data_IF_589612638273
#
_entry.id   IF_589612638273
#
_cell.length_a   1.000
_cell.length_b   1.000
_cell.length_c   1.000
_cell.angle_alpha   90.00
_cell.angle_beta   90.00
_cell.angle_gamma   90.00
#
_symmetry.space_group_name_H-M   'P 1'
#
loop_
_entity.id
_entity.type
_entity.pdbx_description
1 polymer ?
#
# COMPACT_ATOMS: atom_id res chain seq x y z
N UNK A 1 -26.27 -33.36 2.55
CA UNK A 1 -24.65 -32.54 2.56
C UNK A 1 -24.91 -31.03 2.41
N UNK A 2 -25.89 -30.03 3.44
CA UNK A 2 -26.42 -28.51 2.95
C UNK A 2 -25.32 -27.93 2.08
N UNK A 3 -25.16 -27.29 1.47
CA UNK A 3 -24.18 -25.97 0.47
C UNK A 3 -25.19 -24.93 1.03
N UNK A 4 -24.86 -24.18 2.24
CA UNK A 4 -25.55 -23.29 2.47
C UNK A 4 -25.24 -21.62 1.17
N UNK A 5 -26.12 -21.52 0.79
CA UNK A 5 -26.01 -20.15 -0.21
C UNK A 5 -26.06 -19.07 0.95
N UNK A 6 -24.16 -18.59 0.37
CA UNK A 6 -24.23 -17.31 1.25
C UNK A 6 -24.70 -16.25 0.37
N UNK A 7 -25.93 -15.61 1.04
CA UNK A 7 -27.02 -14.46 0.29
C UNK A 7 -25.75 -13.15 0.77
N UNK A 8 -24.93 -12.65 -0.32
CA UNK A 8 -24.55 -11.93 -0.71
C UNK A 8 -24.98 -10.75 -0.58
N UNK A 9 -25.15 -10.08 0.65
CA UNK A 9 -26.28 -8.42 0.80
C UNK A 9 -25.72 -7.49 0.73
N UNK A 10 -25.16 -7.00 -0.49
CA UNK A 10 -24.99 -5.48 -0.54
C UNK A 10 -25.68 -4.51 0.12
N UNK A 11 -25.47 -4.41 1.19
CA UNK A 11 -26.06 -3.19 1.74
C UNK A 11 -25.21 -1.71 1.68
N UNK A 12 -25.51 -1.04 0.71
CA UNK A 12 -24.95 0.07 0.95
C UNK A 12 -25.08 1.21 1.78
N UNK A 13 -23.99 1.72 2.07
CA UNK A 13 -23.40 3.07 2.86
C UNK A 13 -22.59 3.66 2.95
N UNK A 14 -23.02 4.61 2.58
CA UNK A 14 -21.57 6.15 2.41
C UNK A 14 -20.44 5.90 2.40
N UNK A 15 -19.94 6.88 1.30
CA UNK A 15 -19.12 7.83 0.95
C UNK A 15 -17.34 7.22 0.93
N UNK A 16 -17.22 6.12 0.40
CA UNK A 16 -16.23 5.72 0.12
C UNK A 16 -16.53 5.09 -1.88
N UNK A 17 -15.67 5.58 -2.82
CA UNK A 17 -15.75 5.55 -4.26
C UNK A 17 -15.22 3.85 -3.94
N UNK A 18 -16.28 2.83 -4.45
CA UNK A 18 -15.97 1.24 -4.64
C UNK A 18 -15.66 0.92 -5.31
N UNK A 19 -15.58 2.11 -6.51
CA UNK A 19 -14.86 1.37 -7.54
C UNK A 19 -13.24 1.22 -7.82
N UNK A 20 -13.01 1.57 -6.93
CA UNK A 20 -10.85 1.50 -6.81
C UNK A 20 -10.54 0.33 -6.89
N UNK A 21 -9.43 0.26 -7.85
CA UNK A 21 -8.90 -0.99 -8.44
C UNK A 21 -8.49 -2.03 -7.03
N UNK A 22 -7.99 -1.32 -5.78
CA UNK A 22 -7.99 -1.51 -4.53
C UNK A 22 -9.31 -2.62 -4.07
N UNK A 23 -10.78 -2.42 -4.21
CA UNK A 23 -11.94 -2.89 -3.98
C UNK A 23 -11.68 -3.97 -4.43
N UNK A 24 -11.41 -3.75 -5.87
CA UNK A 24 -11.77 -5.74 -6.95
C UNK A 24 -10.66 -6.43 -6.31
N UNK A 25 -9.28 -6.07 -6.04
CA UNK A 25 -7.99 -6.66 -5.47
C UNK A 25 -8.69 -7.18 -4.04
N UNK A 26 -8.85 -6.47 -3.68
CA UNK A 26 -9.09 -6.78 -1.84
C UNK A 26 -10.48 -7.78 -2.15
N UNK A 27 -11.63 -7.88 -2.64
CA UNK A 27 -12.60 -8.58 -3.15
C UNK A 27 -11.95 -10.04 -3.63
N UNK A 28 -11.06 -10.31 -4.14
CA UNK A 28 -10.59 -11.23 -4.67
C UNK A 28 -9.56 -12.15 -3.71
N UNK A 29 -8.55 -11.31 -3.09
CA UNK A 29 -7.96 -11.87 -2.31
C UNK A 29 -8.50 -12.50 -0.73
N UNK A 30 -9.45 -11.51 -0.52
CA UNK A 30 -10.96 -11.96 0.13
C UNK A 30 -11.33 -13.26 0.13
N UNK A 31 -11.76 -13.80 -1.72
CA UNK A 31 -12.45 -15.24 -1.79
C UNK A 31 -11.46 -16.15 -1.98
N UNK A 32 -9.87 -16.08 -2.08
CA UNK A 32 -9.00 -16.83 -2.00
C UNK A 32 -8.50 -16.96 -0.32
N UNK A 33 -9.31 -16.66 0.22
CA UNK A 33 -8.44 -16.47 1.89
C UNK A 33 -7.05 -15.85 1.62
N UNK A 34 -6.52 -15.56 0.92
CA UNK A 34 -5.05 -15.00 0.62
C UNK A 34 -5.01 -13.97 1.95
N UNK A 35 -4.00 -14.36 2.47
CA UNK A 35 -3.12 -13.30 3.93
C UNK A 35 -2.10 -12.32 3.38
N UNK A 36 -1.78 -11.93 3.87
CA UNK A 36 -0.20 -10.82 3.80
C UNK A 36 -0.18 -9.38 3.96
N UNK A 37 0.68 -8.71 3.61
CA UNK A 37 0.68 -7.43 4.21
C UNK A 37 0.30 -6.45 3.08
N UNK A 38 -0.19 -5.42 3.31
CA UNK A 38 -0.42 -4.34 2.24
C UNK A 38 0.87 -3.24 2.02
N UNK A 39 1.58 -3.29 1.18
CA UNK A 39 2.78 -2.08 1.56
C UNK A 39 2.66 -1.32 -0.06
N UNK A 40 2.50 0.17 0.84
CA UNK A 40 2.94 1.23 -0.32
C UNK A 40 3.52 1.80 -0.59
N UNK A 41 4.66 2.21 -1.56
CA UNK A 41 5.50 2.87 -2.16
C UNK A 41 5.24 3.89 -2.84
N UNK A 42 5.28 5.29 -1.99
CA UNK A 42 4.46 7.02 -2.38
C UNK A 42 3.67 7.05 -1.74
N UNK A 43 3.77 7.69 -0.69
CA UNK A 43 1.91 7.85 0.06
C UNK A 43 1.67 8.95 0.38
N UNK A 44 2.23 10.09 0.29
CA UNK A 44 2.43 11.39 0.19
C UNK A 44 1.47 12.12 1.14
N UNK A 45 -0.18 12.22 0.99
CA UNK A 45 -1.22 13.14 1.83
C UNK A 45 -1.98 11.57 2.15
N UNK A 46 -1.27 10.21 1.79
CA UNK A 46 -1.94 9.16 2.32
C UNK A 46 -3.59 9.05 1.60
N UNK A 47 -4.15 9.49 0.52
CA UNK A 47 -5.33 8.98 0.40
C UNK A 47 -5.42 7.76 -0.70
N UNK A 48 -4.87 7.08 -1.25
CA UNK A 48 -4.65 5.20 -1.21
C UNK A 48 -4.50 4.96 0.02
N UNK A 49 -3.33 5.16 0.63
CA UNK A 49 -3.10 3.97 1.79
C UNK A 49 -4.90 4.28 2.59
N UNK A 50 -5.05 5.70 3.12
CA UNK A 50 -6.48 5.44 3.64
C UNK A 50 -7.26 4.81 3.01
N UNK A 51 -7.84 4.73 1.90
CA UNK A 51 -8.48 3.65 0.81
C UNK A 51 -8.36 2.54 1.33
N UNK A 52 -6.84 1.97 1.14
CA UNK A 52 -6.44 0.72 0.94
C UNK A 52 -6.98 0.31 2.43
N UNK A 53 -6.22 0.56 2.87
CA UNK A 53 -6.57 0.43 4.82
C UNK A 53 -8.27 0.23 5.09
N UNK A 54 -9.06 1.14 5.10
CA UNK A 54 -10.48 0.72 4.71
C UNK A 54 -11.10 -0.10 4.15
N UNK A 55 -10.90 -0.13 2.87
CA UNK A 55 -11.23 -1.51 2.53
C UNK A 55 -10.81 -2.64 2.81
N UNK A 56 -9.49 -2.87 3.40
CA UNK A 56 -9.32 -4.22 4.12
C UNK A 56 -10.46 -4.41 5.25
N UNK A 57 -10.58 -3.42 5.82
CA UNK A 57 -11.03 -3.49 7.34
C UNK A 57 -12.75 -3.45 7.31
N UNK A 58 -13.16 -3.05 5.81
CA UNK A 58 -14.75 -3.13 5.35
C UNK A 58 -14.85 -4.99 5.27
N UNK A 59 -13.96 -5.31 4.32
CA UNK A 59 -14.02 -6.94 3.98
C UNK A 59 -13.17 -8.07 4.89
N UNK A 60 -12.71 -7.35 6.24
CA UNK A 60 -11.64 -8.58 6.79
C UNK A 60 -12.09 -7.99 8.30
N UNK A 61 -12.31 -7.39 8.43
CA UNK A 61 -12.22 -6.30 9.84
C UNK A 61 -12.75 -7.40 10.94
N UNK A 62 -12.90 -8.77 11.07
CA UNK A 62 -14.20 -9.70 11.92
C UNK A 62 -13.16 -11.00 11.42
N UNK A 63 -12.08 -10.92 11.02
CA UNK A 63 -11.40 -12.39 10.13
C UNK A 63 -10.03 -12.67 11.01
N UNK A 64 -9.16 -13.72 11.24
CA UNK A 64 -8.43 -13.81 11.75
C UNK A 64 -6.98 -12.87 10.50
N UNK A 65 -7.12 -13.14 9.54
CA UNK A 65 -6.40 -12.65 8.60
C UNK A 65 -6.33 -10.53 8.52
N UNK A 66 -7.19 -10.20 8.98
CA UNK A 66 -7.45 -8.70 9.42
C UNK A 66 -5.99 -8.73 10.92
N UNK A 67 -6.68 -9.83 11.47
CA UNK A 67 -5.83 -9.65 12.74
C UNK A 67 -4.10 -9.95 12.74
N UNK A 68 -4.11 -10.05 11.79
CA UNK A 68 -2.42 -10.53 11.30
C UNK A 68 -2.20 -9.50 10.48
N UNK A 69 -2.88 -8.73 9.61
CA UNK A 69 -2.57 -8.23 8.64
C UNK A 69 -2.17 -6.93 9.33
N UNK A 70 -0.82 -6.13 8.11
CA UNK A 70 -0.02 -4.87 8.81
C UNK A 70 -0.11 -4.24 7.44
N UNK A 71 0.21 -2.95 7.33
CA UNK A 71 0.16 -1.61 6.65
C UNK A 71 1.59 -0.76 6.38
N UNK A 72 2.34 -1.30 5.27
CA UNK A 72 3.64 -0.52 5.63
C UNK A 72 3.53 0.74 4.24
N UNK A 73 4.17 2.16 5.15
CA UNK A 73 4.12 3.14 4.00
C UNK A 73 5.82 3.23 4.15
N UNK A 74 5.95 3.40 2.89
CA UNK A 74 7.58 3.75 2.45
C UNK A 74 7.41 5.12 1.80
N UNK A 75 8.13 6.00 2.13
CA UNK A 75 8.41 7.16 1.43
C UNK A 75 9.24 8.41 1.92
N UNK A 76 10.19 9.43 1.23
CA UNK A 76 10.69 10.07 1.91
C UNK A 76 10.08 10.91 3.07
N UNK A 77 9.09 10.94 3.21
CA UNK A 77 8.89 12.90 3.10
C UNK A 77 8.91 14.04 2.97
N UNK A 78 10.29 13.85 2.02
CA UNK A 78 10.45 15.09 1.25
C UNK A 78 10.33 15.14 -0.34
N UNK A 79 9.58 14.77 -0.43
CA UNK A 79 8.96 15.00 -1.99
C UNK A 79 9.40 13.71 -3.22
N UNK A 80 9.60 13.85 -4.21
CA UNK A 80 9.97 13.10 -4.94
C UNK A 80 11.35 13.52 -5.17
N UNK A 81 12.58 12.79 -5.57
CA UNK A 81 13.85 13.12 -5.49
C UNK A 81 14.31 13.54 -6.71
N UNK A 82 15.34 14.36 -6.79
CA UNK A 82 15.98 15.28 -8.02
C UNK A 82 15.88 14.21 -9.04
N UNK A 83 14.91 14.21 -10.55
CA UNK A 83 15.25 13.16 -11.52
C UNK A 83 16.22 13.01 -12.14
N UNK A 84 17.00 11.45 -12.18
CA UNK A 84 17.89 10.99 -13.16
C UNK A 84 17.68 11.31 -14.71
N UNK A 85 19.05 11.24 -15.47
CA UNK A 85 18.38 11.23 -17.12
C UNK A 85 17.12 10.48 -17.59
N UNK A 86 17.18 9.76 -17.31
CA UNK A 86 16.08 8.48 -17.62
C UNK A 86 14.51 8.92 -16.86
N UNK A 87 14.84 9.37 -15.77
CA UNK A 87 13.34 9.73 -15.58
C UNK A 87 12.57 11.68 -15.96
N UNK A 88 14.14 12.34 -16.10
CA UNK A 88 14.13 13.65 -16.91
C UNK A 88 13.57 13.59 -18.49
N UNK A 89 13.63 12.59 -18.90
CA UNK A 89 12.97 12.13 -20.47
C UNK A 89 11.58 11.44 -20.40
N UNK A 90 11.06 10.75 -19.26
CA UNK A 90 9.86 10.35 -18.73
C UNK A 90 8.71 11.23 -18.84
N UNK A 91 9.60 11.77 -17.70
CA UNK A 91 8.34 12.24 -16.69
C UNK A 91 8.99 14.27 -16.33
N UNK A 92 7.73 14.96 -16.14
CA UNK A 92 8.31 16.83 -16.22
C UNK A 92 8.88 16.61 -14.69
N UNK A 93 8.83 15.71 -13.57
CA UNK A 93 8.78 15.81 -12.34
C UNK A 93 10.03 16.98 -11.93
N UNK A 94 10.16 17.58 -10.94
CA UNK A 94 11.18 18.64 -10.25
C UNK A 94 11.21 17.86 -8.88
N UNK A 95 12.27 17.81 -8.41
CA UNK A 95 12.68 17.57 -6.92
C UNK A 95 12.44 18.21 -5.96
N UNK A 96 11.69 17.66 -5.02
CA UNK A 96 10.49 17.90 -3.86
C UNK A 96 9.48 18.23 -4.67
N UNK A 97 8.25 18.15 -5.64
CA UNK A 97 7.12 17.88 -5.55
C UNK A 97 6.98 16.58 -5.21
N UNK A 98 5.05 16.88 -4.97
CA UNK A 98 4.60 16.04 -4.31
C UNK A 98 4.97 15.93 -2.76
N UNK A 99 5.49 17.35 -1.99
CA UNK A 99 5.98 17.12 -0.80
C UNK A 99 4.98 16.78 0.53
N UNK A 100 5.00 15.83 1.24
CA UNK A 100 3.92 15.69 2.38
C UNK A 100 4.67 15.45 3.74
N UNK A 101 4.82 16.08 4.82
CA UNK A 101 5.74 15.83 6.21
C UNK A 101 5.31 14.77 6.65
N UNK A 102 6.16 13.74 7.14
CA UNK A 102 5.40 12.56 7.95
C UNK A 102 4.53 13.22 9.44
N UNK A 103 5.02 14.19 10.28
CA UNK A 103 3.69 14.61 10.76
C UNK A 103 2.44 14.62 10.14
N UNK A 104 2.68 15.44 8.80
CA UNK A 104 1.06 15.88 8.38
C UNK A 104 0.31 14.76 7.89
N UNK A 105 1.06 13.59 6.87
CA UNK A 105 0.72 12.47 6.27
C UNK A 105 0.47 11.81 8.04
N UNK A 106 1.04 11.56 9.15
CA UNK A 106 0.31 10.72 10.64
C UNK A 106 -0.74 11.18 10.67
N UNK A 107 -1.08 13.21 10.75
CA UNK A 107 -2.38 13.71 11.21
C UNK A 107 -3.83 13.40 10.06
N UNK A 108 -3.58 12.92 9.15
CA UNK A 108 -4.54 12.80 8.31
C UNK A 108 -4.96 11.18 7.88
N UNK A 109 -3.79 9.99 8.58
CA UNK A 109 -4.32 8.82 9.08
C UNK A 109 -5.37 8.99 10.16
N UNK A 110 -4.79 9.42 11.40
CA UNK A 110 -5.35 9.57 12.47
C UNK A 110 -6.60 10.40 12.11
N UNK A 111 -6.77 11.77 11.77
CA UNK A 111 -8.65 11.94 11.48
C UNK A 111 -9.51 11.26 10.21
N UNK A 112 -8.55 10.26 9.30
CA UNK A 112 -9.16 9.51 9.02
C UNK A 112 -9.58 8.03 10.19
N UNK A 113 -9.41 7.98 10.90
CA UNK A 113 -9.41 7.15 12.53
C UNK A 113 -8.90 5.90 11.85
N UNK A 114 -7.72 5.76 11.36
CA UNK A 114 -6.84 3.92 11.08
C UNK A 114 -6.44 4.12 12.38
N UNK A 115 -6.07 3.03 12.91
CA UNK A 115 -5.42 2.33 14.20
C UNK A 115 -3.93 2.55 13.95
N UNK A 116 -2.94 2.80 14.22
CA UNK A 116 -1.72 2.87 14.35
C UNK A 116 -1.23 1.47 14.68
N UNK A 117 -1.42 1.00 15.34
CA UNK A 117 -1.46 -0.66 16.02
C UNK A 117 -1.15 -1.67 14.48
N UNK A 118 -0.98 -1.70 13.60
CA UNK A 118 -1.56 -1.77 11.59
C UNK A 118 -0.38 -0.98 11.01
N UNK A 119 0.17 -0.21 11.76
CA UNK A 119 0.95 0.77 10.69
C UNK A 119 2.18 0.77 11.01
N UNK A 120 2.89 0.47 9.79
CA UNK A 120 4.60 0.77 9.95
C UNK A 120 4.87 1.72 8.89
N UNK A 121 5.71 2.77 9.37
CA UNK A 121 6.12 4.01 8.51
C UNK A 121 7.92 3.86 8.08
N UNK A 122 8.09 4.00 7.77
CA UNK A 122 9.59 3.89 7.20
C UNK A 122 9.73 4.93 5.99
N UNK A 123 10.58 6.08 6.40
CA UNK A 123 10.91 7.54 5.79
C UNK A 123 12.38 7.22 5.88
N UNK A 124 12.14 7.89 4.67
CA UNK A 124 13.84 8.15 4.26
C UNK A 124 13.90 7.42 2.40
N UNK A 125 14.96 7.96 1.90
CA UNK A 125 14.44 7.68 0.44
C UNK A 125 15.04 6.36 0.48
N UNK A 126 14.23 5.53 -0.84
CA UNK A 126 14.36 4.18 -1.25
C UNK A 126 15.74 3.32 -1.19
N UNK A 127 16.68 4.07 -1.62
CA UNK A 127 18.22 3.61 -1.78
C UNK A 127 18.96 3.54 0.03
N UNK A 128 18.44 4.18 0.54
CA UNK A 128 18.84 3.99 1.90
C UNK A 128 17.71 2.84 2.76
N UNK A 129 17.12 3.06 2.65
CA UNK A 129 15.70 2.74 3.17
C UNK A 129 15.35 1.00 2.25
N UNK A 130 14.89 0.89 1.30
CA UNK A 130 14.74 -0.35 0.88
C UNK A 130 16.05 -1.65 0.97
N UNK A 131 16.01 -1.87 2.21
CA UNK A 131 17.59 -2.64 2.36
C UNK A 131 16.89 -3.96 2.82
N UNK A 132 18.32 -5.41 2.68
CA UNK A 132 17.60 -6.55 3.39
C UNK A 132 17.40 -5.99 4.74
N UNK A 133 18.24 -5.05 5.13
CA UNK A 133 18.02 -5.20 6.76
C UNK A 133 16.66 -4.44 7.36
N UNK A 134 16.23 -3.27 6.67
CA UNK A 134 14.98 -3.26 7.10
C UNK A 134 13.56 -3.98 6.59
N UNK A 135 13.54 -5.17 5.67
CA UNK A 135 13.02 -6.13 5.84
C UNK A 135 13.05 -7.10 6.61
N UNK A 136 13.78 -7.58 6.91
CA UNK A 136 14.56 -8.43 8.55
C UNK A 136 13.76 -7.71 9.56
N UNK A 137 14.14 -6.42 9.97
CA UNK A 137 13.57 -5.35 10.85
C UNK A 137 12.10 -5.34 10.74
N UNK A 138 11.18 -5.52 9.88
CA UNK A 138 10.22 -4.99 9.67
C UNK A 138 9.37 -7.27 9.73
N UNK A 139 10.10 -8.03 9.81
CA UNK A 139 9.69 -9.30 9.70
C UNK A 139 8.83 -9.48 8.25
N UNK A 140 9.07 -8.75 7.25
CA UNK A 140 8.53 -8.85 6.37
C UNK A 140 8.11 -10.10 5.38
N UNK A 141 7.06 -11.05 5.32
CA UNK A 141 7.28 -12.65 5.25
C UNK A 141 6.48 -12.57 3.58
N UNK A 142 5.47 -11.82 3.67
CA UNK A 142 4.54 -12.47 2.27
C UNK A 142 3.80 -11.10 1.75
N UNK A 143 3.45 -10.80 0.65
CA UNK A 143 2.52 -9.16 0.50
C UNK A 143 1.20 -9.80 -0.09
N UNK A 144 -0.04 -9.35 0.34
CA UNK A 144 -1.31 -9.75 0.18
C UNK A 144 -1.51 -8.40 -1.25
N UNK A 145 -0.94 -6.74 -1.29
CA UNK A 145 -0.92 -6.01 -2.32
C UNK A 145 0.01 -5.53 -1.91
N UNK A 146 1.13 -5.00 -3.15
CA UNK A 146 2.14 -4.47 -3.38
C UNK A 146 1.28 -2.89 -4.20
N UNK A 147 1.55 -1.97 -3.86
CA UNK A 147 0.91 -0.57 -4.52
C UNK A 147 2.29 0.06 -4.76
N UNK A 148 2.66 0.52 -6.03
CA UNK A 148 3.89 1.00 -6.60
C UNK A 148 3.30 2.30 -7.45
N UNK A 149 3.56 3.65 -6.44
CA UNK A 149 3.21 4.92 -6.62
C UNK A 149 4.07 6.24 -6.70
N UNK A 150 5.13 5.74 -7.39
CA UNK A 150 6.44 6.65 -7.04
C UNK A 150 6.91 7.32 -8.17
N UNK A 151 6.03 7.08 -9.01
CA UNK A 151 6.54 8.17 -10.40
C UNK A 151 8.02 8.00 -10.99
N UNK A 152 8.58 7.97 -10.67
CA UNK A 152 9.70 7.70 -11.08
C UNK A 152 10.19 6.21 -11.51
N UNK A 153 11.16 6.01 -12.76
CA UNK A 153 11.26 5.23 -13.03
C UNK A 153 12.78 4.47 -11.89
N UNK A 154 13.84 5.50 -11.73
CA UNK A 154 14.70 4.63 -10.39
C UNK A 154 13.85 4.34 -9.20
N UNK A 155 12.84 4.78 -8.73
CA UNK A 155 11.69 4.45 -7.93
C UNK A 155 11.18 3.25 -7.73
N UNK A 156 10.68 3.29 -9.02
CA UNK A 156 10.17 1.97 -8.94
C UNK A 156 11.12 0.40 -9.03
N UNK A 157 12.24 0.99 -9.26
CA UNK A 157 13.22 -0.35 -9.96
C UNK A 157 13.58 -0.74 -8.40
N UNK A 158 13.73 0.17 -7.93
CA UNK A 158 14.23 -0.46 -6.11
C UNK A 158 12.92 -0.47 -5.12
N UNK A 159 11.74 -0.37 -5.61
CA UNK A 159 10.60 -0.62 -4.79
C UNK A 159 10.19 -2.57 -5.60
N UNK A 160 10.54 -2.78 -6.65
CA UNK A 160 10.33 -3.82 -6.69
C UNK A 160 11.53 -4.67 -6.87
N UNK A 161 12.54 -4.68 -6.79
CA UNK A 161 13.80 -5.27 -6.14
C UNK A 161 13.83 -6.20 -4.90
N UNK A 162 13.25 -4.76 -4.04
CA UNK A 162 13.18 -4.89 -2.69
C UNK A 162 11.33 -5.96 -2.32
N UNK A 163 10.52 -5.74 -3.27
CA UNK A 163 9.20 -6.49 -2.91
C UNK A 163 9.62 -8.24 -3.42
N UNK A 164 10.84 -8.20 -4.61
CA UNK A 164 10.92 -9.60 -5.04
C UNK A 164 10.43 -10.83 -4.21
N UNK A 165 11.26 -10.93 -2.52
CA UNK A 165 11.23 -12.30 -2.01
C UNK A 165 9.38 -11.82 -1.10
N UNK A 166 9.04 -11.02 -1.19
CA UNK A 166 7.82 -10.69 -0.43
C UNK A 166 6.31 -11.38 -1.89
N UNK A 167 6.49 -11.90 -2.99
CA UNK A 167 5.93 -12.11 -3.81
C UNK A 167 5.60 -13.38 -4.08
N UNK A 168 4.29 -13.93 -4.03
CA UNK A 168 3.54 -15.54 -3.91
C UNK A 168 2.62 -15.39 -4.50
N UNK A 169 2.25 -16.93 -5.12
CA UNK A 169 0.96 -17.02 -6.10
C UNK A 169 -0.32 -16.18 -4.89
N UNK A 170 -0.67 -15.04 -6.05
CA UNK A 170 -1.90 -14.50 -5.30
C UNK A 170 -1.59 -13.49 -4.56
N UNK A 171 -0.50 -12.51 -4.83
CA UNK A 171 0.08 -11.42 -4.44
C UNK A 171 -0.29 -10.28 -5.54
N UNK A 172 -0.80 -9.33 -5.33
CA UNK A 172 -1.58 -8.08 -6.14
C UNK A 172 -0.65 -7.31 -6.73
N UNK A 173 0.11 -6.70 -7.84
CA UNK A 173 1.03 -5.74 -7.87
C UNK A 173 -0.31 -4.87 -8.91
N UNK A 174 0.14 -3.38 -7.68
CA UNK A 174 -0.60 -2.47 -8.77
C UNK A 174 0.39 -1.14 -9.04
N UNK A 175 -0.16 -1.07 -10.21
CA UNK A 175 1.52 0.72 -10.53
C UNK A 175 -0.08 1.89 -11.00
N UNK A 176 0.45 3.03 -10.15
CA UNK A 176 -0.70 4.06 -10.21
C UNK A 176 -0.15 4.64 -11.92
N UNK A 177 1.43 4.59 -11.66
CA UNK A 177 1.93 5.50 -12.92
C UNK A 177 2.39 3.93 -13.86
N UNK A 178 2.07 4.04 -15.25
CA UNK A 178 2.06 2.57 -15.59
C UNK A 178 2.34 2.74 -17.81
#
# INVERSE_FOLDING_TARGET
>A
MMIKKMAIKVLGTKKYSFDSIFHKAIEMQTAMGFSGDYLEFGVFQGKSFIQAYKSFEFFWGKTEVWDKMRFFAFDSFEGIPAPNEIDRKINGFKGGECYCSRPEFERNLKQAGLSFKKIEITEGWYKDTLTAETMRKLDLKAASILHIDCDLYESSIQALDFCQPLVRSGTVVGFDDW
#
